data_IF_648699609527
#
_entry.id   IF_648699609527
#
_cell.length_a   1.000
_cell.length_b   1.000
_cell.length_c   1.000
_cell.angle_alpha   90.00
_cell.angle_beta   90.00
_cell.angle_gamma   90.00
#
_symmetry.space_group_name_H-M   'P 1'
#
loop_
_entity.id
_entity.type
_entity.pdbx_description
1 polymer ?
#
# COMPACT_ATOMS: atom_id res chain seq x y z
N UNK A 1 -8.90 -18.01 5.95
CA UNK A 1 -7.44 -17.28 6.06
C UNK A 1 -7.54 -16.72 6.47
N UNK A 2 -8.18 -15.43 5.82
CA UNK A 2 -7.80 -13.79 6.68
C UNK A 2 -8.65 -13.52 8.06
N UNK A 3 -9.75 -14.46 8.30
CA UNK A 3 -10.09 -14.07 9.87
C UNK A 3 -9.15 -14.63 10.72
N UNK A 4 -8.16 -15.50 10.16
CA UNK A 4 -7.50 -16.42 10.93
C UNK A 4 -6.06 -15.57 11.21
N UNK A 5 -5.70 -14.96 10.13
CA UNK A 5 -4.75 -13.61 9.81
C UNK A 5 -4.99 -12.97 10.83
N UNK A 6 -5.89 -12.43 10.83
CA UNK A 6 -6.56 -11.13 11.74
C UNK A 6 -6.52 -11.80 13.13
N UNK A 7 -6.94 -12.68 13.43
CA UNK A 7 -6.56 -13.13 14.81
C UNK A 7 -5.21 -13.66 15.74
N UNK A 8 -4.81 -13.75 14.77
CA UNK A 8 -3.56 -14.07 14.98
C UNK A 8 -2.42 -12.93 15.12
N UNK A 9 -2.72 -11.98 14.41
CA UNK A 9 -2.03 -10.43 14.23
C UNK A 9 -3.12 -9.57 15.64
N UNK A 10 -3.83 -9.97 16.82
CA UNK A 10 -4.70 -9.60 17.52
C UNK A 10 -5.61 -8.00 16.75
N UNK A 11 -5.83 -8.14 15.81
CA UNK A 11 -6.83 -6.74 15.12
C UNK A 11 -7.90 -7.48 14.58
N UNK A 12 -8.50 -8.67 15.23
CA UNK A 12 -9.83 -9.32 14.15
C UNK A 12 -10.92 -8.45 14.70
N UNK A 13 -11.21 -7.54 16.02
CA UNK A 13 -12.32 -6.54 16.64
C UNK A 13 -12.11 -5.47 15.33
N UNK A 14 -11.00 -5.03 14.39
CA UNK A 14 -11.12 -3.85 13.39
C UNK A 14 -11.54 -4.36 12.28
N UNK A 15 -12.05 -6.09 11.98
CA UNK A 15 -11.89 -6.45 11.05
C UNK A 15 -12.72 -5.78 10.06
N UNK A 16 -13.87 -4.96 10.12
CA UNK A 16 -15.30 -4.16 9.47
C UNK A 16 -15.02 -2.42 9.69
N UNK A 17 -13.67 -2.11 10.14
CA UNK A 17 -13.43 -0.87 10.56
C UNK A 17 -12.63 -0.42 9.22
N UNK A 18 -12.47 0.92 8.94
CA UNK A 18 -11.89 1.78 7.94
C UNK A 18 -10.74 2.00 8.22
N UNK A 19 -9.55 1.14 7.89
CA UNK A 19 -8.17 1.53 7.45
C UNK A 19 -7.79 3.37 8.25
N UNK A 20 -8.67 3.88 8.14
CA UNK A 20 -8.54 5.49 8.43
C UNK A 20 -9.08 5.25 10.21
N UNK A 21 -9.73 4.78 10.62
CA UNK A 21 -10.00 5.12 11.85
C UNK A 21 -9.20 4.06 12.33
N UNK A 22 -8.39 3.43 11.97
CA UNK A 22 -7.18 2.51 13.27
C UNK A 22 -6.33 3.14 13.71
N UNK A 23 -6.02 2.56 14.89
CA UNK A 23 -5.14 2.77 15.53
C UNK A 23 -3.46 3.33 14.76
N UNK A 24 -2.64 3.32 14.82
CA UNK A 24 -1.55 3.34 14.69
C UNK A 24 -0.78 1.66 14.41
N UNK A 25 -0.82 1.36 15.37
CA UNK A 25 -0.42 0.30 15.55
C UNK A 25 -0.99 -1.27 15.11
N UNK A 26 -2.73 -1.00 14.90
CA UNK A 26 -3.33 -2.01 14.26
C UNK A 26 -2.90 -1.16 12.89
N UNK A 27 -2.88 -0.03 12.31
CA UNK A 27 -2.01 -0.59 10.69
C UNK A 27 -0.93 -0.85 10.33
N UNK A 28 -0.22 -0.84 11.88
CA UNK A 28 1.03 -1.34 11.01
C UNK A 28 0.97 -3.11 11.28
N UNK A 29 0.39 -3.56 12.21
CA UNK A 29 -0.48 -5.34 12.48
C UNK A 29 -0.64 -5.26 10.94
N UNK A 30 -1.63 -4.81 10.48
CA UNK A 30 -2.82 -4.53 9.41
C UNK A 30 -1.72 -4.88 8.03
N UNK A 31 -1.20 -3.91 7.78
CA UNK A 31 0.07 -4.23 6.88
C UNK A 31 0.84 -5.42 7.18
N UNK A 32 1.53 -6.00 7.89
CA UNK A 32 2.38 -7.18 7.92
C UNK A 32 1.19 -8.30 7.80
N UNK A 33 0.01 -8.37 8.54
CA UNK A 33 -0.99 -9.20 7.44
C UNK A 33 -1.05 -9.58 6.08
N UNK A 34 -1.14 -8.14 5.70
CA UNK A 34 -1.10 -8.31 4.21
C UNK A 34 0.40 -8.54 3.52
N UNK A 35 1.47 -8.27 4.07
CA UNK A 35 2.31 -8.97 3.50
C UNK A 35 2.66 -10.71 3.41
N UNK A 36 2.05 -11.52 4.82
CA UNK A 36 1.91 -12.38 5.27
C UNK A 36 0.83 -13.33 4.47
N UNK A 37 -0.17 -12.17 3.65
CA UNK A 37 -0.93 -13.04 3.26
C UNK A 37 -1.18 -12.77 1.56
N UNK A 38 -0.33 -12.66 1.35
CA UNK A 38 0.22 -12.70 -0.03
C UNK A 38 0.32 -13.80 -0.47
N UNK A 39 0.41 -13.95 -1.94
CA UNK A 39 0.10 -15.51 -3.13
C UNK A 39 1.09 -16.74 -1.98
N UNK A 40 2.33 -16.10 -1.91
CA UNK A 40 2.68 -17.04 -1.15
C UNK A 40 3.76 -16.57 0.19
N UNK A 41 3.29 -17.20 1.61
CA UNK A 41 3.96 -16.78 2.57
C UNK A 41 5.05 -16.94 2.64
N UNK A 42 5.97 -15.55 2.69
CA UNK A 42 7.11 -15.22 2.82
C UNK A 42 8.22 -16.08 3.94
N UNK A 43 9.22 -16.92 3.69
CA UNK A 43 10.29 -17.31 4.21
C UNK A 43 11.26 -16.41 5.08
N UNK A 44 11.05 -15.16 4.90
CA UNK A 44 12.15 -14.31 5.24
C UNK A 44 11.54 -12.89 5.03
N UNK A 45 11.22 -12.01 6.08
CA UNK A 45 10.88 -10.30 6.05
C UNK A 45 11.99 -9.77 6.72
N UNK A 46 12.36 -8.49 6.08
CA UNK A 46 13.04 -7.29 7.21
C UNK A 46 12.54 -6.49 7.22
N UNK A 47 11.91 -5.53 8.61
CA UNK A 47 11.07 -4.53 9.12
C UNK A 47 11.76 -3.87 9.54
N UNK A 48 12.05 -2.48 9.08
CA UNK A 48 12.44 -1.30 9.34
C UNK A 48 11.43 -0.31 10.01
N UNK A 49 12.18 -0.25 11.92
CA UNK A 49 11.31 0.76 12.95
C UNK A 49 9.76 0.40 13.04
N UNK A 50 9.60 -1.30 13.55
CA UNK A 50 7.70 -1.48 13.58
C UNK A 50 7.39 -0.58 14.48
N UNK A 51 8.21 -0.40 15.58
CA UNK A 51 8.23 0.54 16.92
C UNK A 51 7.82 2.01 16.85
N UNK A 52 8.12 2.46 15.61
CA UNK A 52 8.44 3.68 15.85
C UNK A 52 6.66 4.62 15.15
N UNK A 53 6.53 5.63 16.46
CA UNK A 53 5.39 6.25 16.65
C UNK A 53 3.90 5.39 17.18
N UNK A 54 4.65 4.32 17.92
CA UNK A 54 3.42 4.21 18.72
C UNK A 54 4.17 4.29 20.56
N UNK A 55 2.70 3.84 21.23
CA UNK A 55 3.27 4.19 22.65
C UNK A 55 3.77 2.64 22.93
N UNK A 56 4.92 2.47 24.54
CA UNK A 56 5.06 1.68 24.55
C UNK A 56 4.44 0.06 24.77
N UNK A 57 3.13 0.15 25.05
CA UNK A 57 2.74 -1.38 25.55
C UNK A 57 2.11 -1.66 23.97
N UNK A 58 1.61 -0.24 22.96
CA UNK A 58 1.23 -0.95 21.11
C UNK A 58 2.79 -1.47 20.39
N UNK A 59 3.81 -1.02 20.93
CA UNK A 59 4.68 -1.65 20.40
C UNK A 59 5.27 -2.94 21.09
N UNK A 60 4.84 -3.51 22.34
CA UNK A 60 5.36 -4.69 23.23
C UNK A 60 4.38 -5.34 22.41
N UNK A 61 3.16 -5.24 22.25
CA UNK A 61 2.10 -6.50 21.52
C UNK A 61 2.31 -6.33 19.99
N UNK A 62 3.06 -5.56 19.23
CA UNK A 62 3.35 -5.35 18.45
C UNK A 62 4.50 -6.64 17.60
N UNK A 63 5.14 -6.53 18.57
CA UNK A 63 6.52 -7.39 18.72
C UNK A 63 6.17 -8.53 19.39
N UNK A 64 5.24 -8.45 20.06
CA UNK A 64 4.71 -9.94 20.20
C UNK A 64 4.21 -11.11 19.60
N UNK A 65 3.10 -10.24 18.40
CA UNK A 65 2.47 -10.45 17.38
C UNK A 65 3.86 -11.01 16.55
N UNK A 66 4.81 -10.03 16.03
CA UNK A 66 5.74 -10.87 15.07
C UNK A 66 6.62 -12.01 15.74
N UNK A 67 6.89 -12.16 16.73
CA UNK A 67 7.64 -13.50 17.25
C UNK A 67 6.97 -14.44 17.48
N UNK A 68 5.75 -14.42 17.51
CA UNK A 68 4.42 -15.61 17.23
C UNK A 68 4.22 -16.07 16.00
N UNK A 69 4.74 -14.98 15.04
CA UNK A 69 4.26 -15.37 13.62
C UNK A 69 5.51 -15.83 13.16
N UNK A 70 6.84 -15.62 13.72
CA UNK A 70 7.98 -15.97 13.48
C UNK A 70 8.06 -17.79 13.25
N UNK A 71 7.82 -17.78 14.76
CA UNK A 71 7.68 -19.61 14.94
C UNK A 71 6.32 -19.96 14.28
N UNK A 72 5.41 -19.62 14.29
CA UNK A 72 3.85 -20.63 13.76
C UNK A 72 4.07 -20.69 12.55
N UNK A 73 4.55 -19.71 11.47
CA UNK A 73 5.20 -20.03 10.38
C UNK A 73 6.03 -20.43 9.49
N UNK A 74 7.21 -20.28 10.31
CA UNK A 74 8.94 -21.05 10.26
C UNK A 74 9.24 -19.30 9.38
N UNK A 75 8.57 -18.40 9.55
CA UNK A 75 9.62 -17.15 8.80
C UNK A 75 10.31 -16.91 9.45
N UNK A 76 12.00 -16.25 8.90
CA UNK A 76 12.73 -15.67 9.53
C UNK A 76 12.84 -13.88 9.46
N UNK A 77 12.26 -13.29 10.69
CA UNK A 77 12.14 -11.81 10.99
C UNK A 77 13.12 -10.99 11.18
N UNK A 78 14.07 -10.45 10.26
CA UNK A 78 14.93 -9.14 10.65
C UNK A 78 14.56 -8.11 10.90
N UNK A 79 14.82 -6.96 12.14
CA UNK A 79 14.22 -6.43 12.37
C UNK A 79 15.13 -5.36 12.90
N UNK A 80 14.74 -3.94 12.57
CA UNK A 80 15.79 -2.88 12.90
C UNK A 80 15.00 -1.95 13.84
N UNK A 81 15.69 -1.83 15.24
CA UNK A 81 14.48 -0.88 16.12
C UNK A 81 15.79 0.15 16.38
N UNK A 82 15.26 1.55 16.57
CA UNK A 82 16.50 2.59 17.14
C UNK A 82 16.33 3.03 18.62
N UNK A 83 15.55 2.75 18.74
CA UNK A 83 15.43 2.57 20.31
C UNK A 83 14.70 1.87 21.04
N UNK A 84 14.98 0.63 21.15
CA UNK A 84 14.15 -0.70 22.51
C UNK A 84 13.97 -0.29 23.75
N UNK A 85 12.90 -0.53 24.08
CA UNK A 85 13.14 -0.80 25.60
C UNK A 85 13.29 -2.57 26.20
N UNK A 86 13.78 -2.51 27.19
CA UNK A 86 14.68 -3.63 27.62
C UNK A 86 13.38 -4.76 27.32
N UNK A 87 12.01 -4.55 27.76
CA UNK A 87 11.54 -5.63 27.52
C UNK A 87 10.90 -6.40 26.21
N UNK A 88 11.05 -4.99 25.54
CA UNK A 88 11.10 -5.19 23.90
C UNK A 88 12.50 -5.94 23.46
N UNK A 89 13.24 -6.21 23.70
CA UNK A 89 14.59 -6.26 23.11
C UNK A 89 14.49 -8.04 24.14
N UNK A 90 14.02 -8.32 25.09
CA UNK A 90 14.03 -9.57 25.73
C UNK A 90 13.52 -10.59 24.80
N UNK A 91 12.24 -9.81 23.80
CA UNK A 91 11.69 -10.87 23.44
C UNK A 91 12.40 -11.50 21.75
N UNK A 92 13.14 -10.84 21.73
CA UNK A 92 14.06 -11.13 20.01
C UNK A 92 15.11 -12.54 20.99
N UNK A 93 14.77 -13.50 19.90
CA UNK A 93 15.52 -14.36 20.25
C UNK A 93 16.87 -14.22 19.59
N UNK A 94 17.38 -13.56 18.65
CA UNK A 94 19.02 -12.95 18.50
C UNK A 94 18.70 -11.61 18.42
N UNK A 95 19.82 -10.96 18.80
CA UNK A 95 20.28 -9.20 18.50
C UNK A 95 21.66 -8.97 17.83
N UNK A 96 21.67 -7.98 17.37
CA UNK A 96 22.36 -7.92 16.41
C UNK A 96 22.65 -6.31 16.69
N UNK A 97 23.81 -5.96 17.47
CA UNK A 97 23.97 -4.33 17.65
C UNK A 97 25.29 -4.08 16.57
N UNK A 98 25.02 -2.74 16.15
CA UNK A 98 25.92 -2.17 15.71
C UNK A 98 26.21 -0.67 16.26
N UNK A 99 27.89 -0.34 16.15
CA UNK A 99 28.37 0.81 16.77
C UNK A 99 28.45 1.55 15.69
N UNK A 100 28.94 3.03 15.90
CA UNK A 100 28.83 3.66 14.63
C UNK A 100 29.80 3.57 13.95
N UNK A 101 30.14 3.78 12.63
CA UNK A 101 31.36 2.77 11.64
C UNK A 101 30.78 1.89 11.19
N UNK A 102 29.97 1.32 11.49
CA UNK A 102 29.08 -0.13 10.80
C UNK A 102 29.38 -1.43 11.22
N UNK A 103 30.67 -1.26 12.44
CA UNK A 103 30.92 -2.35 13.27
C UNK A 103 30.14 -3.14 14.57
N UNK A 104 30.15 -4.69 14.10
CA UNK A 104 29.46 -5.43 15.36
C UNK A 104 30.34 -5.33 16.69
N UNK A 105 29.20 -5.03 17.73
CA UNK A 105 29.84 -4.90 18.96
C UNK A 105 29.01 -6.18 19.97
N UNK A 106 28.16 -6.55 19.26
CA UNK A 106 27.15 -7.99 19.78
C UNK A 106 26.67 -8.27 19.06
N UNK A 107 26.68 -9.46 19.38
CA UNK A 107 25.89 -10.66 18.53
C UNK A 107 25.99 -12.00 19.31
N UNK A 108 24.31 -12.17 19.80
CA UNK A 108 23.52 -13.23 20.83
C UNK A 108 22.51 -13.21 21.19
N UNK A 109 21.87 -14.20 22.00
CA UNK A 109 21.14 -13.74 22.83
C UNK A 109 20.40 -12.92 23.66
N UNK A 110 20.09 -12.07 24.16
CA UNK A 110 19.91 -10.83 24.94
C UNK A 110 20.04 -11.23 26.53
N UNK A 111 19.85 -12.35 26.74
CA UNK A 111 20.36 -13.22 28.33
C UNK A 111 22.23 -12.96 28.57
N UNK A 112 22.63 -12.94 26.99
CA UNK A 112 24.00 -13.10 26.95
C UNK A 112 24.74 -11.61 27.47
N UNK A 113 24.25 -10.93 27.10
CA UNK A 113 24.19 -9.16 27.08
C UNK A 113 25.15 -8.81 28.31
N UNK A 114 24.68 -8.98 29.37
CA UNK A 114 25.17 -9.25 30.85
C UNK A 114 26.69 -9.28 30.99
N UNK A 115 26.91 -10.87 30.63
CA UNK A 115 28.20 -11.55 30.67
C UNK A 115 28.77 -11.33 29.99
N UNK A 116 28.73 -10.73 28.17
CA UNK A 116 29.43 -10.05 27.06
C UNK A 116 29.76 -9.01 27.89
N UNK A 117 29.11 -7.89 28.44
CA UNK A 117 29.86 -6.72 28.68
C UNK A 117 30.72 -6.53 29.77
N UNK A 118 30.39 -7.76 31.21
CA UNK A 118 31.31 -8.07 32.04
C UNK A 118 33.06 -8.57 31.65
N UNK A 119 32.50 -9.40 30.48
CA UNK A 119 33.76 -10.07 30.15
C UNK A 119 34.66 -8.52 29.11
N UNK A 120 34.13 -7.53 28.68
CA UNK A 120 34.90 -6.81 27.64
C UNK A 120 35.52 -5.73 28.78
N UNK A 121 34.56 -5.15 30.35
CA UNK A 121 34.71 -4.04 30.57
C UNK A 121 35.37 -4.42 31.59
N UNK A 122 35.34 -5.66 32.20
CA UNK A 122 35.89 -5.88 33.17
C UNK A 122 34.95 -5.59 35.04
N UNK A 123 34.06 -4.75 34.50
CA UNK A 123 33.59 -4.19 35.82
C UNK A 123 32.03 -5.06 35.89
N UNK A 124 31.43 -5.02 36.95
CA UNK A 124 30.09 -5.91 37.52
C UNK A 124 28.97 -5.15 37.66
N UNK A 125 29.61 -3.72 38.16
CA UNK A 125 28.36 -2.94 38.95
C UNK A 125 28.05 -2.55 37.36
N UNK A 126 26.58 -3.27 37.08
CA UNK A 126 25.41 -2.70 35.63
C UNK A 126 24.40 -3.06 36.17
N UNK A 127 23.29 -2.17 36.65
CA UNK A 127 21.82 -1.77 37.09
C UNK A 127 21.29 -2.20 35.51
N UNK A 128 22.19 -1.63 34.47
CA UNK A 128 21.17 -1.60 33.19
C UNK A 128 22.14 -1.80 31.92
N UNK A 129 22.20 -3.25 32.20
CA UNK A 129 23.57 -3.66 31.23
C UNK A 129 22.85 -3.08 29.27
N UNK A 130 21.80 -3.33 29.06
CA UNK A 130 21.17 -3.12 27.87
C UNK A 130 21.14 -1.57 27.60
N UNK A 131 21.18 -0.48 28.33
CA UNK A 131 21.48 0.99 27.83
C UNK A 131 22.68 1.29 28.09
N UNK A 132 23.50 0.49 29.09
CA UNK A 132 25.18 0.45 28.91
C UNK A 132 25.93 0.13 27.23
N UNK A 133 25.24 -0.95 26.95
CA UNK A 133 25.83 -1.64 25.48
C UNK A 133 25.06 -0.25 24.44
N UNK A 134 24.43 -0.36 24.31
CA UNK A 134 23.59 1.29 23.49
C UNK A 134 24.46 2.25 23.74
N UNK A 135 24.93 2.68 24.93
CA UNK A 135 25.96 3.80 25.72
C UNK A 135 27.31 3.67 23.97
N UNK A 136 27.27 2.55 24.65
CA UNK A 136 28.98 1.97 23.61
C UNK A 136 28.51 2.05 22.03
N UNK A 137 27.72 2.30 21.73
CA UNK A 137 27.13 1.69 20.43
C UNK A 137 27.21 3.08 19.73
N UNK A 138 27.03 4.15 20.46
CA UNK A 138 26.97 5.60 20.23
C UNK A 138 28.38 6.28 20.01
N UNK A 139 29.48 5.62 20.83
CA UNK A 139 30.73 5.78 21.11
C UNK A 139 31.20 5.87 19.15
N UNK A 140 32.46 6.50 19.11
CA UNK A 140 33.14 6.22 17.47
C UNK A 140 34.18 5.33 17.69
N UNK A 141 33.86 4.31 16.85
CA UNK A 141 34.87 3.23 16.47
C UNK A 141 36.23 3.53 16.67
N UNK A 142 36.79 4.79 17.27
CA UNK A 142 38.36 4.74 17.54
C UNK A 142 38.25 4.20 18.90
N UNK A 143 37.68 4.33 19.72
CA UNK A 143 37.64 4.26 21.22
C UNK A 143 37.64 2.89 21.30
N UNK A 144 39.15 2.39 22.09
CA UNK A 144 39.55 1.13 22.52
C UNK A 144 38.79 0.25 22.97
N UNK A 145 37.30 0.59 24.22
CA UNK A 145 36.52 -0.05 24.87
C UNK A 145 35.86 -0.75 23.30
N UNK A 146 35.43 -0.15 22.54
CA UNK A 146 34.19 -0.28 21.09
C UNK A 146 35.07 -1.14 20.24
N UNK A 147 36.74 -1.37 20.23
CA UNK A 147 37.54 -2.03 19.42
C UNK A 147 37.67 -3.66 20.35
N UNK A 148 37.47 -3.19 21.70
CA UNK A 148 37.69 -5.05 22.31
C UNK A 148 36.26 -5.47 22.24
N UNK A 149 35.43 -4.72 21.94
CA UNK A 149 33.78 -5.34 21.52
C UNK A 149 33.85 -6.27 20.41
N UNK A 150 34.62 -4.99 19.38
CA UNK A 150 34.37 -5.63 18.22
C UNK A 150 35.09 -6.87 18.27
N UNK A 151 36.36 -6.43 18.57
CA UNK A 151 37.43 -8.08 18.84
C UNK A 151 36.78 -9.45 18.79
N UNK A 152 36.02 -8.96 20.51
CA UNK A 152 35.46 -10.45 21.27
C UNK A 152 34.56 -10.94 20.29
N UNK A 153 33.58 -9.82 20.08
CA UNK A 153 32.34 -10.15 18.60
C UNK A 153 32.56 -10.74 17.77
N UNK A 154 33.54 -10.44 17.31
CA UNK A 154 34.03 -11.26 15.80
C UNK A 154 34.51 -12.41 15.88
N UNK A 155 35.84 -12.89 17.47
CA UNK A 155 35.95 -14.23 17.03
C UNK A 155 34.79 -15.16 17.85
N UNK A 156 33.91 -14.63 18.19
CA UNK A 156 32.86 -15.30 18.86
C UNK A 156 32.05 -16.00 17.57
N UNK A 157 31.74 -14.98 16.53
CA UNK A 157 31.10 -15.14 15.40
C UNK A 157 32.16 -16.38 14.39
N UNK A 158 33.08 -16.09 14.57
CA UNK A 158 34.11 -17.00 13.54
C UNK A 158 34.23 -18.22 14.23
N UNK A 159 33.74 -18.14 15.38
CA UNK A 159 33.86 -19.75 16.51
C UNK A 159 32.31 -20.38 16.01
N UNK A 160 31.65 -19.55 16.13
CA UNK A 160 30.50 -20.43 15.53
C UNK A 160 30.04 -20.60 14.31
N UNK A 161 30.77 -19.90 13.14
CA UNK A 161 30.08 -20.29 11.73
C UNK A 161 31.77 -21.62 11.14
N UNK A 162 32.40 -22.29 12.55
CA UNK A 162 32.82 -23.21 12.48
C UNK A 162 32.06 -24.71 13.08
N UNK A 163 30.88 -24.13 13.67
CA UNK A 163 29.76 -25.26 13.72
C UNK A 163 28.67 -25.19 12.25
N UNK A 164 28.54 -24.12 12.33
CA UNK A 164 27.69 -23.72 10.61
C UNK A 164 28.09 -24.25 9.52
N UNK A 165 29.40 -24.10 9.27
CA UNK A 165 29.86 -25.35 8.30
C UNK A 165 29.30 -26.48 8.31
N UNK A 166 28.60 -27.08 8.97
CA UNK A 166 27.60 -28.18 8.80
C UNK A 166 26.02 -27.54 8.48
N UNK A 167 26.02 -26.73 8.66
CA UNK A 167 24.68 -26.04 7.58
C UNK A 167 24.88 -25.49 6.21
N UNK A 168 26.05 -25.12 5.74
CA UNK A 168 26.39 -25.28 4.36
C UNK A 168 26.39 -26.38 3.39
N UNK A 169 26.59 -27.46 5.01
CA UNK A 169 26.24 -29.06 3.54
C UNK A 169 24.72 -29.35 3.47
N UNK A 170 23.61 -28.19 3.83
CA UNK A 170 22.46 -28.70 3.90
C UNK A 170 21.98 -27.55 3.10
N UNK A 171 22.63 -26.21 2.86
CA UNK A 171 22.09 -25.23 2.13
C UNK A 171 22.20 -25.91 0.30
N UNK A 172 21.45 -25.28 -0.44
CA UNK A 172 21.37 -25.79 -1.88
C UNK A 172 21.70 -24.13 -2.48
N UNK A 173 22.88 -23.64 -2.94
CA UNK A 173 23.12 -22.70 -3.81
C UNK A 173 22.38 -22.54 -5.07
N UNK A 174 21.37 -21.72 -4.64
CA UNK A 174 20.65 -21.25 -6.10
C UNK A 174 20.54 -20.36 -7.28
N UNK A 175 21.63 -20.38 -8.01
CA UNK A 175 22.42 -19.63 -9.05
C UNK A 175 21.94 -18.47 -9.47
N UNK A 176 20.18 -18.91 -10.02
CA UNK A 176 19.47 -17.57 -10.15
C UNK A 176 18.30 -17.10 -9.44
N UNK A 177 18.84 -17.38 -8.00
CA UNK A 177 18.29 -17.06 -6.83
C UNK A 177 16.61 -17.67 -6.72
N UNK A 178 15.90 -17.23 -5.21
CA UNK A 178 14.83 -17.38 -5.49
C UNK A 178 14.12 -16.95 -6.61
N UNK A 179 13.19 -18.14 -7.50
CA UNK A 179 12.41 -18.15 -8.45
C UNK A 179 11.00 -17.39 -8.01
N UNK A 180 10.97 -15.89 -8.48
CA UNK A 180 9.77 -14.92 -7.94
C UNK A 180 8.60 -15.12 -8.77
N UNK A 181 8.41 -16.26 -8.16
CA UNK A 181 6.91 -16.62 -9.04
C UNK A 181 6.00 -15.13 -8.83
N UNK A 182 6.10 -14.36 -10.32
CA UNK A 182 5.09 -13.46 -9.91
C UNK A 182 3.86 -13.93 -10.57
N UNK A 183 2.89 -13.83 -9.98
CA UNK A 183 1.56 -14.41 -10.42
C UNK A 183 1.36 -14.17 -12.18
N UNK A 184 0.61 -14.92 -12.68
CA UNK A 184 0.73 -14.39 -14.21
C UNK A 184 -0.83 -13.99 -14.32
N UNK A 185 -0.84 -12.77 -14.76
CA UNK A 185 -2.41 -12.70 -15.19
C UNK A 185 -3.18 -13.32 -15.38
N UNK A 186 -4.14 -13.50 -14.72
CA UNK A 186 -5.73 -14.36 -14.63
C UNK A 186 -6.78 -13.77 -15.02
N UNK A 187 -7.80 -14.33 -15.57
CA UNK A 187 -8.98 -13.26 -16.29
C UNK A 187 -9.85 -13.46 -14.82
N UNK A 188 -9.57 -14.07 -13.69
CA UNK A 188 -10.07 -14.09 -12.82
C UNK A 188 -9.59 -12.26 -11.58
N UNK A 189 -8.53 -12.09 -12.00
CA UNK A 189 -7.74 -10.85 -11.56
C UNK A 189 -8.17 -9.74 -11.93
N UNK A 190 -9.06 -9.90 -13.17
CA UNK A 190 -10.19 -8.96 -13.89
C UNK A 190 -11.23 -8.85 -12.99
N UNK A 191 -11.56 -10.24 -13.06
CA UNK A 191 -13.27 -9.97 -12.13
C UNK A 191 -13.26 -9.81 -10.77
N UNK A 192 -12.24 -9.70 -9.98
CA UNK A 192 -11.68 -9.26 -8.97
C UNK A 192 -11.46 -7.32 -8.79
N UNK A 193 -11.10 -7.17 -9.63
CA UNK A 193 -10.49 -5.68 -9.82
C UNK A 193 -12.05 -4.85 -10.55
N UNK A 194 -12.41 -5.76 -11.19
CA UNK A 194 -13.87 -5.00 -11.34
C UNK A 194 -14.87 -4.91 -10.16
N UNK A 195 -14.90 -6.03 -9.28
CA UNK A 195 -15.54 -5.68 -7.82
C UNK A 195 -14.89 -5.31 -7.15
N UNK A 196 -13.72 -5.23 -6.99
CA UNK A 196 -13.02 -4.16 -6.02
C UNK A 196 -13.46 -2.65 -6.55
N UNK A 197 -13.25 -2.19 -7.90
CA UNK A 197 -13.72 -0.59 -8.26
C UNK A 197 -14.76 -0.59 -8.32
N UNK A 198 -15.78 -1.77 -7.85
CA UNK A 198 -17.25 -1.39 -7.48
C UNK A 198 -17.16 -0.97 -6.46
N UNK A 199 -16.70 -1.60 -5.11
CA UNK A 199 -16.78 -1.21 -4.07
C UNK A 199 -16.31 -0.13 -3.66
N UNK A 200 -14.90 0.66 -4.27
CA UNK A 200 -14.90 1.51 -4.14
C UNK A 200 -15.60 2.95 -4.76
N UNK A 201 -16.44 2.83 -5.95
CA UNK A 201 -17.42 3.81 -5.99
C UNK A 201 -18.57 3.96 -5.36
N UNK A 202 -18.99 2.75 -5.02
CA UNK A 202 -19.77 2.35 -4.28
C UNK A 202 -19.77 3.00 -2.94
N UNK A 203 -18.86 2.95 -1.87
CA UNK A 203 -18.40 3.66 -0.69
C UNK A 203 -17.58 5.15 -0.82
N UNK A 204 -16.64 5.30 -1.51
CA UNK A 204 -16.08 6.62 -1.13
C UNK A 204 -16.26 7.39 -2.59
N UNK A 205 -16.28 7.24 -3.65
CA UNK A 205 -16.86 8.07 -4.62
C UNK A 205 -18.16 8.19 -4.93
N UNK A 206 -19.74 7.43 -4.50
CA UNK A 206 -20.59 8.17 -4.79
C UNK A 206 -20.96 8.99 -5.18
N UNK A 207 -21.10 9.83 -3.71
CA UNK A 207 -21.69 11.30 -3.69
C UNK A 207 -20.85 12.02 -4.76
N UNK A 208 -19.81 12.04 -4.99
CA UNK A 208 -18.83 13.37 -5.98
C UNK A 208 -19.61 12.81 -7.47
N UNK A 209 -20.02 11.17 -7.85
CA UNK A 209 -20.22 11.12 -8.92
C UNK A 209 -21.77 11.57 -8.85
N UNK A 210 -22.45 11.54 -8.06
CA UNK A 210 -24.09 12.25 -8.20
C UNK A 210 -23.87 13.63 -8.10
N UNK A 211 -23.22 14.35 -7.79
CA UNK A 211 -22.49 15.63 -7.61
C UNK A 211 -22.55 15.84 -9.18
N UNK A 212 -21.88 15.42 -9.64
CA UNK A 212 -21.68 15.41 -11.05
C UNK A 212 -22.75 15.36 -12.33
N UNK A 213 -23.29 14.03 -11.83
CA UNK A 213 -24.19 13.64 -12.76
C UNK A 213 -25.62 14.80 -12.05
N UNK A 214 -25.74 15.47 -11.50
CA UNK A 214 -26.64 16.49 -10.92
C UNK A 214 -26.49 17.69 -11.63
N UNK A 215 -25.58 18.27 -11.92
CA UNK A 215 -24.80 19.41 -12.53
C UNK A 215 -25.18 18.60 -14.42
N UNK A 216 -24.45 17.65 -14.54
CA UNK A 216 -25.50 17.35 -16.16
C UNK A 216 -26.79 17.49 -16.47
N UNK A 217 -27.44 16.99 -15.46
CA UNK A 217 -29.00 16.87 -15.57
C UNK A 217 -29.40 18.54 -15.64
N UNK A 218 -28.73 19.40 -15.16
CA UNK A 218 -29.16 20.69 -14.80
C UNK A 218 -28.74 21.63 -15.93
N UNK A 219 -27.46 21.32 -16.40
CA UNK A 219 -26.54 21.84 -17.74
C UNK A 219 -27.75 21.35 -18.79
N UNK A 220 -27.96 19.47 -18.85
CA UNK A 220 -28.87 18.86 -19.80
C UNK A 220 -30.03 19.86 -19.91
N UNK A 221 -31.04 20.06 -18.80
CA UNK A 221 -32.33 20.60 -19.04
C UNK A 221 -32.18 21.94 -19.06
N UNK A 222 -30.79 22.87 -18.62
CA UNK A 222 -31.16 24.24 -18.83
C UNK A 222 -30.71 24.41 -20.59
N UNK A 223 -30.47 23.58 -21.26
CA UNK A 223 -29.61 23.61 -22.43
C UNK A 223 -30.81 23.43 -23.55
N UNK A 224 -31.81 22.24 -23.21
CA UNK A 224 -33.16 22.41 -23.36
C UNK A 224 -34.32 23.39 -23.54
N UNK A 225 -34.07 24.06 -22.55
CA UNK A 225 -34.61 25.74 -22.37
C UNK A 225 -34.00 26.70 -23.66
N UNK A 226 -32.58 26.41 -23.29
CA UNK A 226 -32.00 27.59 -24.05
C UNK A 226 -31.91 27.16 -25.91
N UNK A 227 -32.19 26.12 -26.21
CA UNK A 227 -32.81 26.13 -27.62
C UNK A 227 -34.42 25.78 -27.42
N UNK A 228 -35.33 26.68 -27.34
CA UNK A 228 -36.54 26.64 -27.69
C UNK A 228 -36.93 25.77 -28.85
N UNK A 229 -37.65 25.26 -28.91
CA UNK A 229 -38.43 24.59 -30.59
C UNK A 229 -38.63 26.26 -31.59
N UNK A 230 -39.20 26.80 -30.71
CA UNK A 230 -39.93 28.72 -31.30
C UNK A 230 -38.61 28.95 -32.04
N UNK A 231 -37.30 28.49 -31.67
CA UNK A 231 -36.33 29.34 -32.66
C UNK A 231 -36.27 29.09 -33.56
N UNK A 232 -37.05 27.92 -34.49
CA UNK A 232 -37.58 27.02 -35.59
C UNK A 232 -38.95 27.83 -36.50
N UNK A 233 -39.17 28.45 -35.52
CA UNK A 233 -40.71 28.90 -35.86
C UNK A 233 -40.02 30.61 -36.51
N UNK A 234 -40.17 30.33 -38.04
CA UNK A 234 -40.36 31.81 -38.79
C UNK A 234 -41.52 32.66 -38.29
N UNK A 235 -40.93 34.16 -37.70
CA UNK A 235 -41.28 35.05 -38.06
C UNK A 235 -41.46 35.85 -39.02
N UNK A 236 -42.47 35.10 -40.04
CA UNK A 236 -41.70 36.26 -41.58
C UNK A 236 -42.72 35.66 -42.54
N UNK A 237 -43.81 35.65 -42.77
CA UNK A 237 -44.96 35.49 -43.57
C UNK A 237 -45.47 37.17 -43.52
N UNK A 238 -45.03 38.01 -44.50
CA UNK A 238 -46.00 38.97 -44.75
C UNK A 238 -47.10 38.37 -45.58
N UNK A 239 -48.56 38.62 -45.33
CA UNK A 239 -49.54 38.60 -46.05
C UNK A 239 -49.76 40.41 -46.48
N UNK A 240 -49.24 40.10 -47.39
CA UNK A 240 -50.38 41.35 -48.56
C UNK A 240 -50.97 40.26 -49.56
N UNK A 241 -52.27 40.79 -49.36
CA UNK A 241 -53.12 40.77 -50.61
C UNK A 241 -52.69 40.75 -51.95
N UNK A 242 -52.80 39.41 -52.45
CA UNK A 242 -52.34 39.04 -53.94
C UNK A 242 -51.22 38.63 -54.66
N UNK A 243 -51.69 37.88 -55.54
CA UNK A 243 -51.27 36.82 -56.17
C UNK A 243 -50.04 35.40 -55.91
N UNK A 244 -50.53 34.49 -57.18
CA UNK A 244 -49.97 33.43 -57.28
C UNK A 244 -48.94 33.24 -57.55
N UNK A 245 -48.28 31.82 -57.15
CA UNK A 245 -46.19 31.84 -57.85
C UNK A 245 -45.52 32.56 -56.42
N UNK A 246 -45.51 31.57 -55.54
CA UNK A 246 -44.37 31.20 -54.77
C UNK A 246 -44.77 30.07 -54.09
N UNK A 247 -44.43 29.01 -54.48
CA UNK A 247 -44.29 27.95 -53.96
C UNK A 247 -43.59 27.95 -52.68
N UNK A 248 -43.94 28.21 -51.61
CA UNK A 248 -42.82 27.68 -50.33
C UNK A 248 -42.39 26.41 -50.58
N UNK A 249 -41.02 26.35 -51.13
CA UNK A 249 -40.42 24.91 -51.08
C UNK A 249 -40.49 24.37 -49.92
N UNK A 250 -41.71 23.93 -49.43
CA UNK A 250 -41.58 23.26 -47.93
C UNK A 250 -40.72 21.68 -47.95
N UNK A 251 -39.49 21.24 -49.13
CA UNK A 251 -39.06 20.06 -49.12
C UNK A 251 -37.73 20.35 -48.73
N UNK A 252 -36.82 21.94 -48.90
CA UNK A 252 -36.02 21.68 -48.04
C UNK A 252 -36.08 22.62 -46.94
N UNK A 253 -37.08 22.95 -46.21
CA UNK A 253 -37.43 23.38 -44.88
C UNK A 253 -37.66 22.04 -43.76
N UNK A 254 -38.42 20.86 -44.83
CA UNK A 254 -38.42 19.31 -43.54
C UNK A 254 -37.14 19.09 -43.80
N UNK A 255 -36.49 18.95 -44.58
CA UNK A 255 -34.80 18.56 -44.45
C UNK A 255 -33.67 19.50 -43.47
N UNK A 256 -34.33 20.90 -43.79
CA UNK A 256 -33.54 21.29 -42.42
C UNK A 256 -33.81 21.55 -41.28
N UNK A 257 -35.02 21.25 -40.88
CA UNK A 257 -35.56 20.45 -39.62
C UNK A 257 -35.24 19.11 -39.27
N UNK A 258 -35.37 18.63 -39.98
CA UNK A 258 -34.36 16.96 -39.75
C UNK A 258 -33.21 17.14 -39.36
N UNK A 259 -32.36 18.04 -40.45
CA UNK A 259 -30.91 18.05 -39.87
C UNK A 259 -30.80 18.74 -38.57
N UNK A 260 -31.15 19.76 -38.33
CA UNK A 260 -31.25 20.33 -37.01
C UNK A 260 -31.88 19.02 -35.67
N UNK A 261 -32.57 18.34 -36.34
CA UNK A 261 -33.02 17.04 -34.78
C UNK A 261 -31.89 16.51 -34.95
N UNK A 262 -31.35 15.69 -36.09
CA UNK A 262 -30.40 14.96 -35.59
C UNK A 262 -28.84 15.62 -35.46
N UNK A 263 -28.67 17.04 -35.65
CA UNK A 263 -27.77 17.46 -34.94
C UNK A 263 -27.99 17.44 -33.32
N UNK A 264 -29.28 18.12 -33.26
CA UNK A 264 -29.31 17.64 -31.41
C UNK A 264 -29.59 16.76 -30.63
N UNK A 265 -29.83 15.70 -31.64
CA UNK A 265 -29.28 14.61 -30.56
C UNK A 265 -28.09 13.58 -30.80
N UNK A 266 -27.51 14.22 -31.71
CA UNK A 266 -25.76 13.89 -32.03
C UNK A 266 -25.07 14.61 -30.74
N UNK A 267 -25.89 15.95 -30.40
CA UNK A 267 -24.84 16.89 -29.58
C UNK A 267 -25.08 15.91 -28.05
N UNK A 268 -26.55 15.52 -28.23
CA UNK A 268 -27.09 15.22 -26.62
C UNK A 268 -26.38 13.68 -26.04
N UNK A 269 -26.47 13.10 -27.31
CA UNK A 269 -25.53 11.71 -27.33
C UNK A 269 -24.14 11.95 -27.27
N UNK A 270 -23.22 12.58 -27.86
CA UNK A 270 -21.68 13.07 -27.73
C UNK A 270 -21.71 13.64 -26.48
N UNK A 271 -22.38 14.55 -25.82
CA UNK A 271 -21.68 14.43 -24.29
C UNK A 271 -22.32 13.52 -23.49
N UNK A 272 -23.46 13.03 -23.32
CA UNK A 272 -23.31 11.43 -22.86
C UNK A 272 -22.69 10.89 -22.52
N UNK A 273 -21.77 10.35 -23.58
CA UNK A 273 -20.47 9.91 -23.82
C UNK A 273 -19.43 10.15 -23.32
N UNK A 274 -19.50 11.53 -23.50
CA UNK A 274 -17.30 12.11 -23.44
C UNK A 274 -17.79 12.57 -21.48
N UNK A 275 -19.14 12.52 -20.95
CA UNK A 275 -19.39 12.79 -19.79
C UNK A 275 -18.21 11.62 -18.36
N UNK A 276 -19.12 10.68 -18.92
CA UNK A 276 -18.55 9.31 -17.71
C UNK A 276 -16.76 9.46 -18.09
N UNK A 277 -16.60 9.31 -19.38
CA UNK A 277 -15.57 9.56 -19.68
C UNK A 277 -14.54 10.55 -18.94
N UNK A 278 -15.04 11.86 -18.74
CA UNK A 278 -14.26 12.95 -18.33
C UNK A 278 -14.29 13.11 -16.78
N UNK A 279 -15.21 12.38 -16.06
CA UNK A 279 -14.89 11.65 -14.41
C UNK A 279 -13.89 10.53 -14.27
N UNK A 280 -14.25 9.46 -14.95
CA UNK A 280 -13.29 8.95 -14.51
C UNK A 280 -12.04 9.16 -15.14
N UNK A 281 -11.97 10.37 -16.04
CA UNK A 281 -10.10 10.74 -16.43
C UNK A 281 -9.58 11.73 -15.13
N UNK A 282 -10.71 12.06 -14.36
CA UNK A 282 -10.45 13.68 -13.31
C UNK A 282 -10.39 12.31 -12.00
N UNK A 283 -10.50 11.43 -11.95
CA UNK A 283 -10.79 10.78 -10.68
C UNK A 283 -9.45 9.55 -10.77
N UNK A 284 -9.20 9.57 -11.45
CA UNK A 284 -8.10 8.19 -11.72
C UNK A 284 -6.85 8.88 -10.87
N UNK A 285 -6.60 10.04 -10.77
CA UNK A 285 -5.60 10.90 -10.07
C UNK A 285 -5.63 10.24 -8.72
N UNK A 286 -6.70 9.70 -7.81
CA UNK A 286 -6.93 9.40 -6.62
C UNK A 286 -6.66 7.88 -6.45
N UNK A 287 -6.87 7.59 -8.11
CA UNK A 287 -6.60 5.53 -7.87
C UNK A 287 -5.13 5.74 -8.10
N UNK A 288 -4.69 6.16 -8.71
CA UNK A 288 -2.77 5.84 -8.85
C UNK A 288 -2.31 5.75 -7.48
N UNK A 289 -2.38 6.73 -7.03
CA UNK A 289 -1.66 6.67 -5.39
C UNK A 289 -1.97 5.10 -5.20
N UNK A 290 -3.07 4.27 -5.12
CA UNK A 290 -3.33 3.13 -4.97
C UNK A 290 -2.23 2.10 -5.42
N UNK A 291 -2.53 2.26 -6.94
CA UNK A 291 -1.60 1.30 -7.76
C UNK A 291 -0.49 1.38 -7.28
N UNK A 292 0.35 1.91 -7.42
CA UNK A 292 1.78 2.34 -6.95
C UNK A 292 1.75 1.43 -5.87
N UNK A 293 1.14 1.86 -4.61
CA UNK A 293 1.62 1.10 -3.93
C UNK A 293 1.15 -0.65 -3.59
N UNK A 294 0.39 -0.63 -4.44
CA UNK A 294 0.09 -2.59 -4.98
C UNK A 294 1.05 -3.18 -5.46
N UNK A 295 1.41 -2.03 -6.36
CA UNK A 295 2.73 -2.69 -7.72
C UNK A 295 4.19 -2.89 -6.50
N UNK A 296 4.23 -2.13 -5.76
CA UNK A 296 5.13 -2.38 -4.73
C UNK A 296 5.02 -3.48 -4.10
N UNK A 297 4.41 -3.90 -3.80
CA UNK A 297 3.90 -4.92 -2.65
C UNK A 297 3.53 -6.54 -3.36
N UNK A 298 3.84 -6.32 -4.59
CA UNK A 298 3.38 -7.59 -5.36
C UNK A 298 2.03 -8.05 -5.55
N UNK A 299 0.83 -7.21 -4.96
CA UNK A 299 0.02 -7.53 -4.64
C UNK A 299 -1.08 -7.26 -5.70
N UNK A 300 -2.02 -8.25 -6.71
CA UNK A 300 -2.65 -7.70 -7.55
C UNK A 300 -2.76 -7.08 -8.66
N UNK A 301 -1.59 -7.84 -9.52
CA UNK A 301 -1.26 -7.40 -10.92
C UNK A 301 -3.14 -6.81 -11.88
N UNK A 302 -2.90 -5.73 -12.15
CA UNK A 302 -3.73 -5.51 -13.47
C UNK A 302 -3.02 -4.83 -14.25
N UNK A 303 -1.69 -4.17 -14.34
CA UNK A 303 -1.09 -3.59 -15.42
C UNK A 303 0.31 -4.16 -15.98
N UNK A 304 0.75 -5.79 -15.94
CA UNK A 304 2.22 -6.62 -16.68
C UNK A 304 1.55 -6.20 -18.13
N UNK A 305 -0.05 -5.98 -18.19
CA UNK A 305 -0.76 -5.84 -19.60
C UNK A 305 -0.38 -4.24 -20.44
N UNK A 306 -0.35 -3.09 -19.93
CA UNK A 306 0.08 -2.55 -21.03
C UNK A 306 1.00 -2.45 -21.83
N UNK A 307 2.38 -2.94 -21.81
CA UNK A 307 3.35 -3.02 -22.28
C UNK A 307 4.91 -3.90 -21.46
N UNK A 308 4.91 -4.81 -22.52
CA UNK A 308 6.76 -5.27 -21.68
C UNK A 308 7.64 -3.35 -21.69
#
# INVERSE_FOLDING_TARGET
MAITMLNELDILYTANTLVTKCSGGERKRLALALELTSIRMPNFICIDEPTSGLDSNSAEILVKCLGRMSHRHNITLVVAIHQPNINILKMFDQIYLLARGGVCIYSGTPDNIHEHIRFVTNHDDNDFPIEELIRYSCQNHHDQQVKRFVQVTNEKILNDDHEEKKLFNNTQLVPDGLSTNRTRFALNSIAILIQREFYFYRNHLWALILFFYTISLIVSINYRFLLNPKIAERNGCISFDDDFIETCDRSKDEKMELVLNYRYSYYIYSILIFYPIGISALLYHLELKYMINEHRNGNYMNSDYYFY
#
